data_IF_798331268108
#
_entry.id   IF_798331268108
#
_cell.length_a   1.000
_cell.length_b   1.000
_cell.length_c   1.000
_cell.angle_alpha   90.00
_cell.angle_beta   90.00
_cell.angle_gamma   90.00
#
_symmetry.space_group_name_H-M   'P 1'
#
loop_
_entity.id
_entity.type
_entity.pdbx_description
1 polymer ?
#
# COMPACT_ATOMS: atom_id res chain seq x y z
N UNK A 1 0.55 -41.83 43.56
CA UNK A 1 0.74 -41.29 42.17
C UNK A 1 -0.18 -40.20 41.64
N UNK A 2 0.51 -38.92 41.73
CA UNK A 2 0.21 -37.82 41.17
C UNK A 2 0.63 -37.51 39.66
N UNK A 3 -0.48 -37.60 38.84
CA UNK A 3 -0.28 -37.68 37.27
C UNK A 3 0.16 -35.65 37.44
N UNK A 4 1.43 -35.69 36.76
CA UNK A 4 1.95 -34.55 35.91
C UNK A 4 1.55 -33.72 35.32
N UNK A 5 1.05 -32.88 34.94
CA UNK A 5 0.46 -32.28 33.89
C UNK A 5 1.41 -31.89 33.08
N UNK A 6 1.74 -32.76 31.89
CA UNK A 6 2.44 -32.71 30.38
C UNK A 6 1.70 -31.98 29.65
N UNK A 7 -0.06 -31.19 29.51
CA UNK A 7 -0.73 -31.09 28.27
C UNK A 7 0.19 -29.19 28.51
N UNK A 8 0.13 -29.10 29.81
CA UNK A 8 0.36 -27.55 29.52
C UNK A 8 1.41 -26.67 28.68
N UNK A 9 2.53 -27.35 28.77
CA UNK A 9 3.98 -27.22 28.15
C UNK A 9 3.87 -26.93 26.81
N UNK A 10 2.94 -27.90 26.13
CA UNK A 10 2.95 -28.36 24.48
C UNK A 10 2.22 -26.81 23.84
N UNK A 11 1.16 -26.41 24.94
CA UNK A 11 0.48 -25.30 24.16
C UNK A 11 1.01 -24.19 24.48
N UNK A 12 1.85 -23.97 25.86
CA UNK A 12 3.22 -23.03 25.50
C UNK A 12 3.96 -22.58 25.12
N UNK A 13 4.43 -23.59 24.50
CA UNK A 13 5.36 -23.44 23.45
C UNK A 13 4.98 -22.94 22.25
N UNK A 14 3.73 -23.82 21.76
CA UNK A 14 3.05 -23.70 20.85
C UNK A 14 2.73 -22.21 20.48
N UNK A 15 2.46 -21.48 21.35
CA UNK A 15 1.54 -19.90 21.75
C UNK A 15 3.58 -18.85 21.55
N UNK A 16 4.17 -19.31 22.35
CA UNK A 16 5.58 -18.67 21.93
C UNK A 16 6.14 -18.76 20.58
N UNK A 17 5.92 -19.99 20.06
CA UNK A 17 6.68 -20.19 18.60
C UNK A 17 5.68 -19.13 17.79
N UNK A 18 4.34 -19.20 17.82
CA UNK A 18 4.08 -18.64 16.91
C UNK A 18 3.81 -16.93 17.30
N UNK A 19 4.03 -16.25 18.63
CA UNK A 19 4.29 -15.14 18.27
C UNK A 19 6.05 -14.91 18.19
N UNK A 20 6.97 -15.74 18.09
CA UNK A 20 8.03 -15.52 17.26
C UNK A 20 7.84 -15.23 16.23
N UNK A 21 6.98 -16.12 15.80
CA UNK A 21 7.02 -16.07 13.81
C UNK A 21 6.29 -14.77 13.37
N UNK A 22 5.58 -14.06 14.20
CA UNK A 22 4.75 -12.91 13.72
C UNK A 22 5.78 -11.86 13.63
N UNK A 23 6.70 -12.04 14.28
CA UNK A 23 7.65 -10.59 14.87
C UNK A 23 9.21 -11.07 14.18
N UNK A 24 9.60 -12.42 13.85
CA UNK A 24 10.31 -12.39 12.50
C UNK A 24 10.90 -11.33 11.69
N UNK A 25 9.96 -11.00 10.61
CA UNK A 25 10.10 -10.31 9.89
C UNK A 25 10.18 -9.16 10.20
N UNK A 26 10.43 -8.56 11.81
CA UNK A 26 10.49 -7.21 12.36
C UNK A 26 12.33 -7.47 12.70
N UNK A 27 12.38 -8.50 13.28
CA UNK A 27 13.94 -9.14 13.44
C UNK A 27 15.09 -9.30 12.77
N UNK A 28 14.77 -9.29 11.17
CA UNK A 28 15.83 -9.43 9.83
C UNK A 28 16.71 -10.78 10.08
N UNK A 29 15.40 -11.76 10.52
CA UNK A 29 15.93 -13.64 10.71
C UNK A 29 16.13 -13.51 12.03
N UNK A 30 16.50 -12.85 12.85
CA UNK A 30 17.14 -13.21 14.06
C UNK A 30 16.42 -13.65 15.44
N UNK A 31 16.27 -14.95 15.15
CA UNK A 31 15.72 -15.36 16.19
C UNK A 31 15.60 -14.80 17.74
N UNK A 32 17.07 -14.47 18.17
CA UNK A 32 17.05 -13.81 19.54
C UNK A 32 16.24 -12.58 19.63
N UNK A 33 16.89 -11.65 19.05
CA UNK A 33 16.17 -10.33 18.65
C UNK A 33 14.34 -10.62 18.58
N UNK A 34 13.94 -11.21 18.06
CA UNK A 34 12.65 -11.97 18.07
C UNK A 34 11.98 -12.20 19.40
N UNK A 35 12.68 -13.06 20.32
CA UNK A 35 12.13 -13.56 21.67
C UNK A 35 12.44 -11.95 22.31
N UNK A 36 13.57 -11.52 21.90
CA UNK A 36 13.07 -10.09 22.95
C UNK A 36 12.25 -9.24 22.46
N UNK A 37 11.94 -9.58 21.87
CA UNK A 37 10.54 -8.49 21.19
C UNK A 37 9.89 -8.86 21.99
N UNK A 38 8.94 -10.46 21.93
CA UNK A 38 7.87 -10.90 22.38
C UNK A 38 8.16 -11.15 24.02
N UNK A 39 9.34 -11.22 24.32
CA UNK A 39 9.06 -11.00 26.01
C UNK A 39 8.98 -9.14 26.27
N UNK A 40 9.12 -8.37 25.71
CA UNK A 40 8.48 -7.05 25.80
C UNK A 40 9.75 -6.05 26.11
N UNK A 41 11.17 -6.33 25.91
CA UNK A 41 12.52 -5.97 26.30
C UNK A 41 13.06 -5.43 24.99
N UNK A 42 12.48 -5.40 23.84
CA UNK A 42 12.75 -5.21 23.01
C UNK A 42 11.79 -4.21 22.22
N UNK A 43 11.11 -2.63 22.67
CA UNK A 43 10.80 -1.85 21.93
C UNK A 43 10.90 -1.39 20.48
N UNK A 44 10.28 -2.40 19.35
CA UNK A 44 11.29 -1.87 18.02
C UNK A 44 10.48 -1.09 17.17
N UNK A 45 9.31 -0.32 18.02
CA UNK A 45 8.53 0.17 17.12
C UNK A 45 8.13 1.37 18.25
N UNK A 46 7.84 2.58 17.39
CA UNK A 46 7.20 3.84 17.97
C UNK A 46 5.71 4.00 17.41
N UNK A 47 4.48 4.68 18.10
CA UNK A 47 3.40 4.79 17.76
C UNK A 47 3.47 6.17 18.51
N UNK A 48 3.20 7.21 16.97
CA UNK A 48 2.70 8.36 17.02
C UNK A 48 0.95 8.97 16.94
N UNK A 49 1.18 9.23 18.23
CA UNK A 49 -0.79 9.89 18.47
C UNK A 49 -0.58 11.34 18.10
N UNK A 50 -1.51 11.93 17.48
CA UNK A 50 -1.45 13.29 16.92
C UNK A 50 -3.21 13.44 16.63
N UNK A 51 -3.55 14.82 17.39
CA UNK A 51 -4.62 15.93 17.27
C UNK A 51 -4.16 16.31 16.60
N UNK A 52 -5.43 16.78 15.57
CA UNK A 52 -4.62 18.41 14.56
C UNK A 52 -6.43 19.27 14.26
N UNK A 53 -6.49 20.17 14.93
CA UNK A 53 -7.81 21.40 14.07
C UNK A 53 -6.94 22.44 13.16
N UNK A 54 -7.61 23.07 12.67
CA UNK A 54 -7.68 23.94 11.70
C UNK A 54 -8.46 25.08 11.92
N UNK A 55 -7.36 26.26 12.19
CA UNK A 55 -8.05 27.65 12.73
C UNK A 55 -9.08 28.14 11.81
N UNK A 56 -8.91 27.89 10.49
CA UNK A 56 -9.77 28.47 9.14
C UNK A 56 -11.10 27.67 8.87
N UNK A 57 -10.99 26.49 9.46
CA UNK A 57 -11.86 25.58 7.97
C UNK A 57 -12.93 25.08 9.36
N UNK A 58 -12.46 24.89 10.24
CA UNK A 58 -13.40 23.72 11.90
C UNK A 58 -13.16 22.53 11.68
N UNK A 59 -12.15 22.30 10.73
CA UNK A 59 -11.80 21.07 10.99
C UNK A 59 -11.09 20.41 11.77
N UNK A 60 -11.07 19.33 12.30
CA UNK A 60 -10.51 18.39 13.28
C UNK A 60 -10.15 17.05 12.77
N UNK A 61 -9.16 16.85 13.06
CA UNK A 61 -8.68 15.28 13.13
C UNK A 61 -7.33 14.56 13.95
N UNK A 62 -7.68 13.40 13.69
CA UNK A 62 -6.54 12.63 14.74
C UNK A 62 -5.87 11.28 13.68
N UNK A 63 -4.76 11.12 14.24
CA UNK A 63 -3.55 10.05 13.68
C UNK A 63 -3.43 9.19 14.26
N UNK A 64 -2.72 8.29 13.96
CA UNK A 64 -2.10 7.10 14.41
C UNK A 64 -0.95 7.22 13.38
N UNK A 65 1.17 7.18 13.16
CA UNK A 65 1.34 6.70 12.59
C UNK A 65 2.67 5.60 13.24
N UNK A 66 2.79 4.54 12.88
CA UNK A 66 3.96 3.61 13.57
C UNK A 66 4.95 3.60 12.82
N UNK A 67 6.11 3.59 12.92
CA UNK A 67 7.22 3.87 12.77
C UNK A 67 8.29 2.52 13.00
N UNK A 68 9.49 2.19 12.44
CA UNK A 68 9.98 1.02 13.40
C UNK A 68 11.51 2.28 13.66
N UNK A 69 11.59 1.57 14.65
CA UNK A 69 12.86 2.60 15.86
C UNK A 69 13.33 2.69 15.31
N UNK A 70 14.22 1.36 14.72
CA UNK A 70 15.76 1.32 14.77
C UNK A 70 15.76 1.10 12.53
N UNK A 71 14.49 0.55 11.85
CA UNK A 71 14.95 0.61 10.60
C UNK A 71 14.37 1.98 9.74
N UNK A 72 14.03 2.99 10.50
CA UNK A 72 13.37 4.26 10.21
C UNK A 72 12.18 4.59 9.10
N UNK A 73 11.43 3.43 9.45
CA UNK A 73 10.68 2.91 8.50
C UNK A 73 9.21 3.01 8.50
N UNK A 74 8.42 3.82 8.13
CA UNK A 74 6.89 3.58 8.26
C UNK A 74 6.30 2.00 8.45
N UNK A 75 5.75 2.07 9.33
CA UNK A 75 4.83 0.81 9.46
C UNK A 75 3.65 0.71 8.54
N UNK A 76 2.69 1.41 9.45
CA UNK A 76 1.32 1.82 8.93
C UNK A 76 1.27 3.34 9.42
N UNK A 77 -0.06 3.48 9.26
CA UNK A 77 -1.27 4.75 9.25
C UNK A 77 -2.54 4.89 9.33
N UNK A 78 -3.11 5.30 10.37
CA UNK A 78 -4.41 5.65 10.18
C UNK A 78 -5.01 6.98 10.49
N UNK A 79 -5.97 7.88 10.23
CA UNK A 79 -6.21 9.14 9.48
C UNK A 79 -7.42 9.04 10.07
N UNK A 80 -8.01 10.02 10.23
CA UNK A 80 -9.70 10.15 10.76
C UNK A 80 -9.64 11.87 11.20
N UNK A 81 -11.09 12.34 9.56
CA UNK A 81 -11.05 13.75 9.63
C UNK A 81 -12.27 14.04 9.95
N UNK A 82 -12.75 14.75 10.62
CA UNK A 82 -14.31 15.05 10.85
C UNK A 82 -14.49 16.83 11.02
N UNK A 83 -15.59 17.08 10.66
CA UNK A 83 -15.87 18.49 11.02
C UNK A 83 -16.61 18.51 12.42
N UNK A 84 -15.47 19.83 12.76
CA UNK A 84 -15.53 20.09 14.11
C UNK A 84 -14.61 19.21 15.29
N UNK A 85 -14.22 19.93 16.40
CA UNK A 85 -13.51 19.21 17.48
C UNK A 85 -14.47 17.80 18.46
N UNK A 86 -16.09 18.05 18.43
CA UNK A 86 -16.41 17.36 19.05
C UNK A 86 -16.66 16.07 18.54
N UNK A 87 -16.82 15.85 17.43
CA UNK A 87 -16.36 14.11 16.66
C UNK A 87 -15.32 13.65 17.21
N UNK A 88 -14.26 14.27 18.71
CA UNK A 88 -13.06 13.83 18.86
C UNK A 88 -13.25 13.56 20.07
N UNK A 89 -14.14 14.19 20.87
CA UNK A 89 -14.54 14.40 22.30
C UNK A 89 -13.80 13.35 23.43
N UNK A 90 -14.40 11.89 23.08
CA UNK A 90 -13.92 10.80 23.85
C UNK A 90 -12.39 10.69 23.23
N UNK A 91 -12.01 11.42 22.11
CA UNK A 91 -10.41 10.84 22.03
C UNK A 91 -9.28 11.37 22.84
N UNK A 92 -8.62 11.43 23.83
CA UNK A 92 -7.63 12.16 24.77
C UNK A 92 -5.81 11.48 24.23
N UNK A 93 -5.29 12.39 24.03
CA UNK A 93 -3.88 12.33 23.91
C UNK A 93 -3.16 11.05 24.58
N UNK A 94 -3.34 12.00 25.56
CA UNK A 94 -2.55 10.76 27.03
C UNK A 94 -2.77 9.36 27.01
N UNK A 95 -4.25 9.25 26.61
CA UNK A 95 -4.78 7.71 26.76
C UNK A 95 -3.71 6.18 25.85
N UNK A 96 -3.06 5.81 26.43
CA UNK A 96 -2.75 4.32 25.62
C UNK A 96 -3.32 4.70 24.40
N UNK A 97 -2.46 4.18 23.54
CA UNK A 97 -2.16 4.18 22.12
C UNK A 97 -3.65 3.29 21.80
N UNK A 98 -3.51 2.14 22.61
CA UNK A 98 -4.75 1.25 21.89
C UNK A 98 -6.01 1.30 21.85
N UNK A 99 -6.24 2.34 23.13
CA UNK A 99 -7.40 2.91 23.83
C UNK A 99 -7.95 4.26 22.71
N UNK A 100 -6.37 5.14 22.40
CA UNK A 100 -6.58 5.89 21.07
C UNK A 100 -7.45 5.51 19.74
N UNK A 101 -6.52 4.34 19.09
CA UNK A 101 -6.55 3.09 18.47
C UNK A 101 -8.14 3.22 18.16
N UNK A 102 -9.18 2.39 18.92
CA UNK A 102 -10.11 1.81 19.47
C UNK A 102 -11.47 3.23 19.62
N UNK A 103 -10.51 3.78 19.97
CA UNK A 103 -12.02 5.35 20.00
C UNK A 103 -11.85 5.78 18.50
N UNK A 104 -10.68 6.14 17.86
CA UNK A 104 -10.64 6.38 16.58
C UNK A 104 -11.41 5.59 15.58
N UNK A 105 -11.74 4.47 15.94
CA UNK A 105 -12.18 3.75 14.84
C UNK A 105 -13.95 3.49 15.54
N UNK A 106 -14.06 3.64 16.62
CA UNK A 106 -15.58 4.44 17.12
C UNK A 106 -15.83 5.71 16.43
N UNK A 107 -14.87 6.39 15.81
CA UNK A 107 -15.30 7.21 15.42
C UNK A 107 -15.64 7.38 13.58
N UNK A 108 -14.49 7.04 12.98
CA UNK A 108 -14.64 6.19 11.66
C UNK A 108 -16.26 5.65 11.81
N UNK A 109 -16.51 4.47 12.54
CA UNK A 109 -17.86 3.87 12.21
C UNK A 109 -19.44 5.03 13.00
N UNK A 110 -18.82 5.67 13.29
CA UNK A 110 -20.24 6.44 14.08
C UNK A 110 -20.51 7.90 13.30
N UNK A 111 -19.17 8.56 13.00
CA UNK A 111 -19.15 10.30 12.65
C UNK A 111 -18.81 10.02 11.13
N UNK A 112 -19.69 11.16 10.60
CA UNK A 112 -19.79 11.40 9.31
C UNK A 112 -18.52 12.08 8.66
N UNK A 113 -17.60 10.85 8.65
CA UNK A 113 -15.95 11.34 8.28
C UNK A 113 -16.08 12.04 6.84
N UNK A 114 -14.73 13.10 6.86
CA UNK A 114 -14.50 13.05 4.90
C UNK A 114 -13.29 12.30 4.57
N UNK A 115 -13.86 11.24 3.61
CA UNK A 115 -13.22 10.14 2.92
C UNK A 115 -11.76 10.86 2.04
N UNK A 116 -12.10 12.00 1.68
CA UNK A 116 -11.01 12.84 0.86
C UNK A 116 -9.86 14.05 1.38
N UNK A 117 -10.59 14.16 2.69
CA UNK A 117 -9.25 14.98 3.61
C UNK A 117 -8.51 13.34 4.08
N UNK A 118 -9.49 12.75 4.58
CA UNK A 118 -8.38 11.39 5.28
C UNK A 118 -7.83 10.91 4.13
N UNK A 119 -8.02 10.80 2.75
CA UNK A 119 -7.05 10.10 1.86
C UNK A 119 -5.53 11.37 1.43
N UNK A 120 -6.36 12.68 1.18
CA UNK A 120 -5.35 13.58 1.28
C UNK A 120 -3.99 13.14 2.54
N UNK A 121 -4.42 13.49 3.87
CA UNK A 121 -3.54 13.58 4.72
C UNK A 121 -2.85 12.47 4.80
N UNK A 122 -3.54 10.96 4.66
CA UNK A 122 -2.65 9.69 4.97
C UNK A 122 -1.54 9.74 3.91
N UNK A 123 -1.83 10.11 2.17
CA UNK A 123 -1.12 10.44 1.49
C UNK A 123 -0.31 11.13 1.66
N UNK A 124 -0.56 12.18 1.99
CA UNK A 124 0.95 13.67 2.22
C UNK A 124 1.46 12.57 3.47
N UNK A 125 1.31 12.48 4.59
CA UNK A 125 1.91 11.51 5.75
C UNK A 125 2.99 10.43 4.86
N UNK A 126 2.23 9.36 4.04
CA UNK A 126 3.17 8.39 3.21
C UNK A 126 4.68 9.37 2.66
N UNK A 127 4.23 10.30 1.89
CA UNK A 127 5.08 11.06 1.21
C UNK A 127 6.04 11.63 2.24
N UNK A 128 5.56 12.42 2.96
CA UNK A 128 6.84 13.15 3.61
C UNK A 128 7.44 12.51 5.00
N UNK A 129 7.01 11.43 5.33
CA UNK A 129 7.76 10.28 6.14
C UNK A 129 8.82 9.16 5.49
N UNK A 130 9.67 9.84 4.70
CA UNK A 130 10.54 9.45 3.99
C UNK A 130 11.73 8.95 5.13
N UNK A 131 12.62 7.53 4.97
CA UNK A 131 13.55 7.08 6.26
C UNK A 131 14.20 8.19 7.08
N UNK A 132 14.95 9.21 6.06
CA UNK A 132 15.64 10.60 7.10
C UNK A 132 14.96 10.85 7.43
N UNK A 133 13.94 11.44 7.40
CA UNK A 133 12.19 12.04 8.25
C UNK A 133 12.35 11.26 9.28
N UNK A 134 12.02 10.11 9.00
CA UNK A 134 11.58 9.19 10.52
C UNK A 134 12.85 8.93 11.13
N UNK A 135 14.38 8.94 10.72
CA UNK A 135 14.98 9.23 11.50
C UNK A 135 15.25 10.34 12.08
N UNK A 136 15.18 11.36 12.00
CA UNK A 136 15.14 12.76 12.48
C UNK A 136 13.88 13.02 13.61
N UNK A 137 13.04 12.18 13.24
CA UNK A 137 11.57 12.17 13.99
C UNK A 137 11.77 11.51 15.52
N UNK A 138 12.16 10.55 15.31
CA UNK A 138 12.71 9.66 16.37
C UNK A 138 14.06 10.03 17.13
N UNK A 139 14.66 11.28 16.99
CA UNK A 139 15.78 11.55 17.42
C UNK A 139 15.34 12.83 18.18
N UNK A 140 14.36 13.37 17.61
CA UNK A 140 13.53 14.32 18.14
C UNK A 140 12.64 13.97 19.60
N UNK A 141 11.80 12.58 19.01
CA UNK A 141 11.03 11.93 20.52
C UNK A 141 12.10 11.42 21.07
N UNK A 142 13.40 11.04 20.98
CA UNK A 142 14.02 10.31 22.04
C UNK A 142 14.12 11.46 23.20
N UNK A 143 14.39 12.73 22.65
CA UNK A 143 14.91 13.98 23.19
C UNK A 143 13.57 14.70 23.64
N UNK A 144 12.50 13.79 23.83
CA UNK A 144 11.35 14.67 24.07
C UNK A 144 11.25 15.76 23.40
N UNK A 145 11.53 16.29 22.55
CA UNK A 145 10.78 17.27 22.22
C UNK A 145 9.73 17.24 20.60
N UNK A 146 8.78 17.05 22.03
CA UNK A 146 7.69 16.94 20.72
C UNK A 146 7.40 18.09 20.08
N UNK A 147 7.57 19.31 20.61
CA UNK A 147 7.37 20.50 19.76
C UNK A 147 7.52 20.40 18.19
N UNK A 148 8.90 20.50 17.90
CA UNK A 148 9.62 20.31 17.01
C UNK A 148 8.59 19.37 15.94
N UNK A 149 8.54 18.25 16.31
CA UNK A 149 7.48 16.70 15.54
C UNK A 149 6.52 17.29 15.45
N UNK A 150 5.55 18.31 16.60
CA UNK A 150 4.33 18.90 16.06
C UNK A 150 4.30 19.92 15.17
N UNK A 151 5.13 20.68 15.16
CA UNK A 151 5.48 21.59 13.89
C UNK A 151 5.81 20.96 12.53
N UNK A 152 6.70 19.90 12.18
CA UNK A 152 6.67 19.11 11.38
C UNK A 152 5.03 18.22 11.06
N UNK A 153 4.49 17.69 11.70
CA UNK A 153 2.97 17.23 11.60
C UNK A 153 2.29 18.20 10.85
N UNK A 154 2.38 19.59 11.53
CA UNK A 154 1.02 20.78 11.48
C UNK A 154 2.13 21.10 9.54
N UNK A 155 3.35 21.37 9.28
CA UNK A 155 3.55 20.95 7.80
C UNK A 155 2.95 20.25 6.95
N UNK A 156 2.52 19.62 7.34
CA UNK A 156 2.08 18.16 6.83
C UNK A 156 0.67 17.94 6.42
N UNK A 157 0.07 18.32 7.33
CA UNK A 157 -1.32 18.92 7.45
C UNK A 157 -1.57 19.57 6.24
N UNK A 158 -0.85 21.07 6.29
CA UNK A 158 -0.60 22.32 5.99
C UNK A 158 -0.37 22.23 3.96
N UNK A 159 0.26 21.31 3.63
CA UNK A 159 0.66 20.65 3.02
C UNK A 159 -0.55 19.54 1.94
N UNK A 160 -0.88 18.86 2.88
CA UNK A 160 -2.40 18.15 2.65
C UNK A 160 -3.28 18.79 2.45
N UNK A 161 -4.08 20.22 2.77
CA UNK A 161 -5.07 20.62 2.88
C UNK A 161 -5.15 21.96 2.15
N UNK A 162 -4.01 22.31 1.58
CA UNK A 162 -3.11 23.70 1.15
C UNK A 162 -3.57 24.75 2.34
N UNK A 163 -3.66 25.26 3.59
CA UNK A 163 -3.37 25.78 4.26
C UNK A 163 -2.23 25.46 5.34
N UNK A 164 -1.71 26.75 5.83
CA UNK A 164 -1.41 26.56 6.96
C UNK A 164 -1.60 26.77 8.56
N UNK A 165 -2.71 26.75 8.46
CA UNK A 165 -3.37 27.04 9.61
C UNK A 165 -3.95 26.13 10.35
N UNK A 166 -2.91 25.23 10.97
CA UNK A 166 -3.25 23.60 11.86
C UNK A 166 -2.38 23.91 12.99
N UNK A 167 -2.75 23.74 14.34
CA UNK A 167 -2.62 23.15 15.02
C UNK A 167 -2.28 21.86 15.14
N UNK A 168 -1.25 20.90 15.65
CA UNK A 168 -1.08 19.78 15.94
C UNK A 168 -0.39 19.62 17.41
N UNK A 169 -1.16 18.41 18.33
CA UNK A 169 -0.76 18.22 19.45
C UNK A 169 -0.61 16.60 19.38
N UNK A 170 0.40 15.74 19.73
CA UNK A 170 1.00 14.79 20.18
C UNK A 170 1.57 14.68 21.49
N UNK A 171 1.59 13.15 20.73
CA UNK A 171 2.25 11.87 21.94
C UNK A 171 2.56 11.06 21.42
N UNK A 172 3.26 9.95 22.19
CA UNK A 172 3.69 8.85 21.46
C UNK A 172 4.43 7.85 22.57
N UNK A 173 4.33 6.53 22.10
CA UNK A 173 4.56 5.69 22.73
C UNK A 173 5.94 4.82 22.23
N UNK A 174 7.01 3.91 23.21
CA UNK A 174 7.23 2.59 22.78
C UNK A 174 6.76 1.41 22.47
N UNK A 175 6.49 0.64 21.71
CA UNK A 175 5.94 -0.60 21.57
C UNK A 175 6.72 -1.41 20.85
N UNK A 176 6.11 -3.18 21.14
CA UNK A 176 6.76 -3.94 20.19
C UNK A 176 6.17 -4.10 18.79
N UNK A 177 6.70 -4.88 18.01
CA UNK A 177 6.07 -4.56 16.60
C UNK A 177 5.24 -6.54 17.45
N UNK A 178 5.37 -7.09 18.33
CA UNK A 178 4.20 -8.37 18.57
C UNK A 178 3.19 -7.43 19.09
N UNK A 179 3.14 -6.03 19.89
CA UNK A 179 2.16 -5.43 20.08
C UNK A 179 1.02 -4.94 19.07
N UNK A 180 1.90 -4.31 17.99
CA UNK A 180 0.83 -4.30 16.93
C UNK A 180 0.46 -5.09 15.81
N UNK A 181 1.21 -6.24 16.12
CA UNK A 181 0.75 -7.52 15.30
C UNK A 181 -0.76 -8.20 16.10
N UNK A 182 -0.78 -8.22 17.30
CA UNK A 182 -1.92 -8.75 17.55
C UNK A 182 -3.60 -7.41 17.79
N UNK A 183 -2.74 -6.36 17.76
CA UNK A 183 -3.79 -5.57 17.51
C UNK A 183 -4.78 -4.90 16.65
N UNK A 184 -3.75 -4.33 15.42
CA UNK A 184 -4.06 -4.00 14.44
C UNK A 184 -4.29 -4.65 13.00
N UNK A 185 -3.56 -5.72 12.72
CA UNK A 185 -4.09 -6.40 11.24
C UNK A 185 -5.33 -7.02 11.86
N UNK A 186 -5.25 -7.74 13.29
CA UNK A 186 -6.58 -8.50 13.57
C UNK A 186 -7.77 -7.49 13.00
N UNK A 187 -7.61 -6.73 13.63
CA UNK A 187 -8.69 -5.34 13.79
C UNK A 187 -9.56 -5.20 12.19
N UNK A 188 -8.58 -5.11 11.38
CA UNK A 188 -8.86 -4.56 9.58
C UNK A 188 -9.18 -6.36 9.27
N UNK A 189 -8.71 -7.00 9.65
CA UNK A 189 -9.30 -8.31 9.41
C UNK A 189 -10.48 -8.90 9.85
N UNK A 190 -11.19 -8.25 10.93
CA UNK A 190 -12.37 -8.49 11.73
C UNK A 190 -13.24 -8.05 11.20
N UNK A 191 -12.69 -6.13 11.03
CA UNK A 191 -14.02 -5.17 10.13
C UNK A 191 -14.24 -5.90 8.84
N UNK A 192 -13.20 -5.95 7.79
CA UNK A 192 -13.09 -6.66 6.97
C UNK A 192 -14.40 -8.43 6.76
N UNK A 193 -14.18 -8.70 7.31
CA UNK A 193 -15.25 -9.97 7.40
C UNK A 193 -16.71 -9.29 8.21
N UNK A 194 -16.64 -8.37 9.27
CA UNK A 194 -18.01 -7.92 9.60
C UNK A 194 -18.40 -7.08 7.75
N UNK A 195 -18.14 -6.75 7.46
CA UNK A 195 -18.30 -5.49 6.02
C UNK A 195 -19.21 -6.35 5.03
N UNK A 196 -18.09 -8.13 4.65
CA UNK A 196 -18.25 -8.93 4.01
C UNK A 196 -20.00 -9.70 4.68
N UNK A 197 -20.00 -9.89 5.84
CA UNK A 197 -21.00 -10.70 6.15
C UNK A 197 -22.93 -9.77 6.19
N UNK A 198 -21.84 -8.23 6.53
CA UNK A 198 -23.00 -7.55 6.66
C UNK A 198 -23.65 -7.38 5.50
N UNK A 199 -22.94 -7.25 4.19
CA UNK A 199 -22.99 -7.27 2.42
C UNK A 199 -24.27 -8.44 2.09
N UNK A 200 -23.38 -9.54 2.64
CA UNK A 200 -24.33 -10.80 2.65
C UNK A 200 -25.39 -10.93 3.30
N UNK A 201 -25.74 -10.37 4.45
CA UNK A 201 -27.41 -10.07 5.06
C UNK A 201 -27.86 -9.26 4.20
N UNK A 202 -27.60 -8.35 4.09
CA UNK A 202 -28.49 -7.34 3.10
C UNK A 202 -28.89 -7.97 1.96
N UNK A 203 -27.99 -9.04 1.31
CA UNK A 203 -27.98 -9.42 -0.03
C UNK A 203 -29.26 -10.96 -0.11
N UNK A 204 -29.68 -11.35 1.41
CA UNK A 204 -30.64 -12.16 1.79
C UNK A 204 -31.86 -11.36 2.47
N UNK A 205 -31.92 -9.94 1.66
CA UNK A 205 -33.45 -9.73 2.18
C UNK A 205 -34.16 -8.78 0.59
N UNK A 206 -33.44 -9.33 -0.45
CA UNK A 206 -34.14 -8.91 -1.89
C UNK A 206 -34.98 -9.77 -2.16
N UNK A 207 -36.30 -9.74 -2.41
CA UNK A 207 -37.02 -10.58 -2.94
C UNK A 207 -36.30 -11.17 -4.59
N UNK A 208 -35.97 -12.32 -4.85
CA UNK A 208 -35.13 -12.44 -6.15
C UNK A 208 -35.95 -12.02 -7.60
N UNK A 209 -37.21 -11.28 -7.27
CA UNK A 209 -37.87 -11.10 -8.40
C UNK A 209 -37.87 -9.72 -9.47
N UNK A 210 -36.66 -9.11 -8.70
CA UNK A 210 -36.42 -7.58 -9.27
C UNK A 210 -35.50 -6.74 -9.15
N UNK A 211 -34.10 -7.39 -10.26
CA UNK A 211 -32.91 -6.61 -10.10
C UNK A 211 -32.33 -6.93 -11.58
N UNK A 212 -32.12 -5.32 -11.35
CA UNK A 212 -31.95 -5.56 -13.68
C UNK A 212 -30.46 -5.10 -12.94
N UNK A 213 -29.65 -5.65 -14.82
CA UNK A 213 -28.58 -6.31 -14.97
C UNK A 213 -26.98 -5.37 -15.00
N UNK A 214 -27.36 -3.82 -14.29
CA UNK A 214 -26.25 -3.29 -13.89
C UNK A 214 -25.34 -3.19 -13.17
N UNK A 215 -25.76 -3.64 -11.75
CA UNK A 215 -25.77 -2.91 -10.52
C UNK A 215 -24.17 -3.59 -9.52
N UNK A 216 -23.89 -4.84 -10.09
CA UNK A 216 -22.63 -5.19 -9.68
C UNK A 216 -21.37 -4.96 -9.76
N UNK A 217 -21.35 -4.02 -11.26
CA UNK A 217 -20.09 -3.99 -11.82
C UNK A 217 -19.86 -2.61 -11.36
N UNK A 218 -20.83 -1.43 -11.27
CA UNK A 218 -20.67 -0.21 -10.73
C UNK A 218 -20.44 -0.01 -9.19
N UNK A 219 -21.12 -1.02 -8.83
CA UNK A 219 -20.75 -0.92 -7.29
C UNK A 219 -19.37 -1.92 -7.20
N UNK A 220 -18.87 -2.88 -7.60
CA UNK A 220 -17.37 -3.13 -7.80
C UNK A 220 -16.32 -1.73 -7.70
N UNK A 221 -16.94 -1.07 -8.64
CA UNK A 221 -15.97 0.29 -9.17
C UNK A 221 -16.01 1.37 -8.09
N UNK A 222 -17.11 1.52 -7.69
CA UNK A 222 -17.49 2.60 -5.88
C UNK A 222 -16.96 1.70 -4.92
N UNK A 223 -16.91 0.73 -4.93
CA UNK A 223 -16.10 0.45 -3.42
C UNK A 223 -14.12 0.09 -4.06
N UNK A 224 -14.03 0.02 -5.15
CA UNK A 224 -12.75 0.28 -5.82
C UNK A 224 -12.24 1.81 -5.44
N UNK A 225 -13.03 2.71 -6.00
CA UNK A 225 -12.97 3.92 -5.61
C UNK A 225 -12.81 4.34 -4.31
N UNK A 226 -13.52 3.67 -3.36
CA UNK A 226 -13.81 4.81 -1.90
C UNK A 226 -12.61 3.57 -1.48
N UNK A 227 -11.87 2.64 -1.70
CA UNK A 227 -10.53 2.30 -1.30
C UNK A 227 -9.24 2.51 -1.96
N UNK A 228 -9.81 4.28 -2.64
CA UNK A 228 -8.11 5.02 -2.83
C UNK A 228 -7.60 4.30 -4.38
N UNK A 229 -8.52 3.49 -4.87
CA UNK A 229 -8.00 3.38 -5.89
C UNK A 229 -8.19 3.85 -7.15
N UNK A 230 -6.90 4.61 -7.73
CA UNK A 230 -7.19 5.20 -9.55
C UNK A 230 -7.82 4.49 -10.22
N UNK A 231 -8.99 4.62 -10.98
CA UNK A 231 -9.01 3.32 -11.99
C UNK A 231 -9.54 4.60 -12.89
N UNK A 232 -8.59 3.77 -14.33
CA UNK A 232 -8.95 4.73 -15.76
C UNK A 232 -9.09 3.72 -16.59
N UNK A 233 -9.09 4.01 -17.47
CA UNK A 233 -9.91 3.05 -19.07
C UNK A 233 -8.74 2.81 -20.22
N UNK A 234 -8.77 1.63 -20.09
CA UNK A 234 -8.17 0.43 -21.41
C UNK A 234 -8.18 -0.22 -22.33
N UNK A 235 -7.93 -0.89 -22.53
CA UNK A 235 -8.25 -2.27 -24.04
C UNK A 235 -7.63 -3.38 -23.40
N UNK A 236 -7.89 -4.76 -23.55
CA UNK A 236 -7.01 -5.76 -23.29
C UNK A 236 -6.08 -5.84 -24.93
N UNK A 237 -4.57 -6.74 -24.43
CA UNK A 237 -3.96 -6.94 -26.02
C UNK A 237 -4.66 -8.21 -26.52
N UNK A 238 -4.67 -8.07 -28.07
CA UNK A 238 -5.19 -9.24 -28.47
C UNK A 238 -4.03 -10.31 -29.02
N UNK A 239 -4.28 -11.49 -28.92
CA UNK A 239 -3.32 -12.41 -29.18
C UNK A 239 -4.06 -13.49 -30.23
N UNK A 240 -3.92 -13.02 -31.45
CA UNK A 240 -4.93 -14.33 -32.30
C UNK A 240 -4.32 -15.81 -32.23
N UNK A 241 -2.68 -15.93 -32.10
CA UNK A 241 -2.48 -16.98 -31.97
C UNK A 241 -2.45 -17.91 -30.74
N UNK A 242 -2.07 -17.32 -29.53
CA UNK A 242 -1.66 -17.47 -28.45
C UNK A 242 -2.56 -17.37 -27.17
N UNK A 243 -3.13 -16.50 -27.40
CA UNK A 243 -4.24 -16.10 -26.63
C UNK A 243 -4.97 -16.72 -25.86
N UNK A 244 -5.79 -16.58 -24.75
CA UNK A 244 -7.17 -17.52 -24.03
C UNK A 244 -8.60 -16.45 -25.03
N UNK A 245 -9.72 -16.92 -24.85
CA UNK A 245 -10.88 -16.25 -24.97
C UNK A 245 -11.02 -15.42 -24.08
N UNK A 246 -11.78 -14.05 -24.04
CA UNK A 246 -12.43 -13.14 -22.61
C UNK A 246 -12.96 -14.02 -22.42
N UNK A 247 -14.35 -15.01 -22.90
CA UNK A 247 -14.77 -15.83 -22.17
C UNK A 247 -14.49 -16.91 -21.22
N UNK A 248 -12.86 -17.41 -21.31
CA UNK A 248 -12.26 -18.03 -20.90
C UNK A 248 -11.35 -17.80 -19.50
N UNK A 249 -11.09 -16.06 -19.60
CA UNK A 249 -10.71 -15.61 -18.59
C UNK A 249 -10.71 -16.13 -17.25
N UNK A 250 -10.24 -15.80 -16.03
CA UNK A 250 -10.09 -15.93 -15.14
C UNK A 250 -10.17 -14.84 -14.06
N UNK A 251 -10.65 -15.01 -13.09
CA UNK A 251 -9.87 -14.11 -11.90
C UNK A 251 -8.56 -14.33 -11.39
N UNK A 252 -7.73 -13.25 -11.42
CA UNK A 252 -6.47 -13.49 -11.48
C UNK A 252 -5.01 -13.92 -12.77
N UNK A 253 -6.32 -14.67 -13.48
CA UNK A 253 -5.25 -14.52 -14.68
C UNK A 253 -4.67 -13.16 -15.09
N UNK A 254 -3.17 -13.33 -15.26
CA UNK A 254 -2.29 -12.41 -16.18
C UNK A 254 -2.79 -11.98 -17.43
N UNK A 255 -2.82 -10.69 -17.81
CA UNK A 255 -3.46 -10.07 -19.30
C UNK A 255 -2.35 -9.00 -19.62
N UNK A 256 -2.12 -8.77 -21.07
CA UNK A 256 -1.82 -8.04 -21.61
C UNK A 256 -2.95 -6.57 -21.61
N UNK A 257 -2.56 -5.33 -21.43
CA UNK A 257 -2.90 -4.33 -21.11
C UNK A 257 -2.63 -2.92 -21.56
N UNK A 258 -3.51 -2.24 -23.07
CA UNK A 258 -3.03 -1.33 -23.42
C UNK A 258 -4.05 0.17 -22.58
N UNK A 259 -3.07 0.98 -22.52
CA UNK A 259 -4.08 2.58 -22.16
C UNK A 259 -4.29 3.33 -22.92
N UNK A 260 -5.83 3.67 -22.83
CA UNK A 260 -6.70 4.41 -24.00
C UNK A 260 -6.63 5.72 -23.27
N UNK A 261 -6.84 5.86 -21.72
CA UNK A 261 -7.11 7.36 -21.31
C UNK A 261 -6.02 8.23 -21.21
N UNK A 262 -6.76 9.24 -21.78
CA UNK A 262 -5.85 10.78 -22.07
C UNK A 262 -6.20 11.70 -21.06
N UNK A 263 -6.53 10.71 -19.80
CA UNK A 263 -6.84 11.73 -18.90
C UNK A 263 -5.55 12.74 -18.20
N UNK A 264 -5.39 13.67 -16.70
CA UNK A 264 -4.35 13.91 -16.67
C UNK A 264 -4.27 13.37 -15.30
N UNK A 265 -4.73 11.91 -14.72
CA UNK A 265 -4.36 10.60 -14.28
C UNK A 265 -3.59 9.67 -14.84
N UNK A 266 -4.01 9.25 -16.07
CA UNK A 266 -3.42 8.00 -16.68
C UNK A 266 -2.40 8.95 -16.73
N UNK A 267 -2.11 10.05 -17.31
CA UNK A 267 -0.79 10.66 -18.09
C UNK A 267 0.13 10.71 -17.01
N UNK A 268 -0.15 10.96 -15.77
CA UNK A 268 0.62 11.01 -14.61
C UNK A 268 1.13 9.37 -14.09
N UNK A 269 0.29 8.75 -14.53
CA UNK A 269 0.59 6.78 -14.10
C UNK A 269 1.46 6.66 -15.52
N UNK A 270 1.32 6.98 -17.04
CA UNK A 270 1.84 6.58 -17.79
C UNK A 270 3.46 7.30 -17.58
N UNK A 271 3.60 7.94 -17.34
CA UNK A 271 5.38 8.99 -16.66
C UNK A 271 5.33 8.10 -15.67
N UNK A 272 4.76 8.02 -14.84
CA UNK A 272 6.01 7.34 -13.21
C UNK A 272 5.93 5.88 -13.67
N UNK A 273 5.12 5.09 -14.51
CA UNK A 273 5.90 4.28 -14.77
C UNK A 273 6.94 3.78 -15.70
N UNK A 274 7.14 4.76 -16.33
CA UNK A 274 7.88 5.07 -17.83
C UNK A 274 7.05 4.12 -19.02
N UNK A 275 6.05 4.36 -19.16
CA UNK A 275 5.30 3.78 -20.31
C UNK A 275 5.33 4.00 -21.62
N UNK A 276 5.48 5.31 -21.81
CA UNK A 276 6.24 6.23 -23.22
C UNK A 276 7.49 5.21 -23.48
N UNK A 277 7.57 4.90 -25.14
CA UNK A 277 8.76 4.63 -25.49
C UNK A 277 9.05 6.11 -26.44
N UNK A 278 10.19 5.48 -26.95
CA UNK A 278 11.40 6.97 -26.90
C UNK A 278 10.75 7.37 -28.41
N UNK A 279 9.99 6.85 -29.41
CA UNK A 279 9.24 7.29 -30.30
C UNK A 279 7.50 7.82 -30.08
N UNK A 280 7.46 7.78 -28.85
CA UNK A 280 6.25 8.65 -28.03
C UNK A 280 5.10 7.48 -28.40
N UNK A 281 4.88 6.02 -28.04
CA UNK A 281 4.35 5.00 -28.41
C UNK A 281 3.80 4.61 -26.72
N UNK A 282 2.56 4.02 -26.73
CA UNK A 282 2.46 3.66 -25.25
C UNK A 282 3.02 2.02 -25.04
N UNK A 283 3.84 1.54 -24.35
CA UNK A 283 3.69 0.31 -24.10
C UNK A 283 2.77 -0.21 -23.93
N UNK A 284 2.43 -1.38 -23.94
CA UNK A 284 1.58 -2.83 -23.26
C UNK A 284 2.08 -2.65 -21.47
N UNK A 285 1.47 -2.43 -20.79
CA UNK A 285 1.21 -3.14 -19.94
C UNK A 285 0.83 -4.44 -19.26
N UNK A 286 1.28 -5.39 -18.10
CA UNK A 286 0.61 -6.39 -17.81
C UNK A 286 0.27 -6.32 -16.43
N UNK A 287 -1.37 -6.95 -16.63
CA UNK A 287 -1.90 -6.56 -14.95
C UNK A 287 -2.83 -8.36 -14.67
N UNK A 288 -2.97 -7.95 -13.48
CA UNK A 288 -3.91 -8.88 -12.99
C UNK A 288 -5.61 -8.59 -12.75
N UNK A 289 -6.13 -9.82 -13.55
CA UNK A 289 -7.67 -9.44 -13.37
C UNK A 289 -8.32 -9.95 -11.93
N UNK A 290 -9.24 -8.89 -11.31
CA UNK A 290 -10.17 -8.58 -10.09
C UNK A 290 -11.03 -8.39 -10.26
N UNK A 291 -11.96 -8.51 -11.37
CA UNK A 291 -13.11 -8.77 -11.65
C UNK A 291 -13.16 -8.93 -13.13
N UNK A 292 -14.19 -9.86 -13.26
CA UNK A 292 -14.79 -10.43 -14.86
C UNK A 292 -16.09 -10.49 -14.78
N UNK A 293 -16.74 -9.80 -15.83
CA UNK A 293 -18.51 -10.67 -15.96
C UNK A 293 -18.83 -10.07 -17.34
N UNK A 294 -19.73 -11.44 -17.92
CA UNK A 294 -20.11 -10.87 -18.79
C UNK A 294 -21.75 -10.12 -18.85
N UNK A 295 -21.94 -9.43 -20.01
CA UNK A 295 -23.27 -8.56 -19.71
C UNK A 295 -23.89 -8.57 -21.18
N UNK A 296 -24.97 -8.34 -21.04
CA UNK A 296 -25.63 -8.16 -22.81
C UNK A 296 -24.78 -7.71 -23.61
N UNK A 297 -23.95 -6.47 -23.25
CA UNK A 297 -23.67 -5.73 -24.40
C UNK A 297 -21.65 -6.33 -24.74
N UNK A 298 -21.31 -7.45 -24.19
CA UNK A 298 -19.67 -8.27 -24.14
C UNK A 298 -19.71 -8.16 -22.68
N UNK A 299 -18.10 -7.48 -22.39
CA UNK A 299 -17.34 -8.06 -21.18
C UNK A 299 -16.89 -6.87 -20.58
N UNK A 300 -17.32 -7.17 -19.06
CA UNK A 300 -16.41 -5.64 -18.63
C UNK A 300 -15.74 -6.41 -17.16
N UNK A 301 -14.16 -6.00 -17.65
CA UNK A 301 -13.11 -6.39 -16.80
C UNK A 301 -12.69 -5.38 -16.06
N UNK A 302 -12.27 -5.58 -14.79
CA UNK A 302 -11.02 -4.85 -13.88
C UNK A 302 -10.16 -5.36 -13.55
N UNK A 303 -8.80 -4.64 -14.16
CA UNK A 303 -7.76 -5.30 -14.30
C UNK A 303 -6.52 -4.47 -13.29
N UNK A 304 -6.06 -5.11 -12.33
CA UNK A 304 -4.92 -4.21 -11.87
C UNK A 304 -3.68 -4.51 -11.88
N UNK A 305 -3.05 -3.29 -12.34
CA UNK A 305 -1.42 -3.28 -12.94
C UNK A 305 -0.73 -2.82 -11.99
N UNK A 306 -0.74 -2.36 -10.80
CA UNK A 306 -0.17 -1.69 -9.86
C UNK A 306 -0.74 -1.58 -8.58
N UNK A 307 -0.56 -1.51 -7.57
CA UNK A 307 -1.38 -0.89 -6.41
C UNK A 307 -1.91 0.42 -6.45
N UNK A 308 -2.89 0.02 -5.91
CA UNK A 308 -4.00 1.75 -6.25
C UNK A 308 -3.90 1.90 -7.88
N UNK A 309 -3.56 0.97 -9.29
CA UNK A 309 -3.91 1.54 -10.10
C UNK A 309 -5.04 0.07 -11.07
N UNK A 310 -6.27 0.90 -11.21
CA UNK A 310 -6.98 -0.11 -11.76
C UNK A 310 -7.32 -0.12 -12.97
N UNK A 311 -7.18 -0.62 -14.23
CA UNK A 311 -8.11 -0.68 -15.66
C UNK A 311 -8.95 -1.02 -15.93
N UNK A 312 -9.73 0.00 -15.99
CA UNK A 312 -11.63 -0.28 -16.37
C UNK A 312 -11.31 -0.67 -18.12
N UNK A 313 -12.25 -1.67 -18.69
CA UNK A 313 -12.13 -2.19 -19.99
C UNK A 313 -13.32 -2.46 -19.87
N UNK A 314 -13.98 -2.40 -21.05
CA UNK A 314 -15.26 -2.74 -21.47
C UNK A 314 -15.11 -3.45 -22.93
N UNK A 315 -15.60 -4.48 -23.36
CA UNK A 315 -15.09 -5.12 -24.52
C UNK A 315 -16.44 -5.26 -24.78
N UNK A 316 -16.65 -5.38 -25.95
CA UNK A 316 -18.15 -5.50 -26.64
C UNK A 316 -18.06 -7.28 -27.62
N UNK A 317 -16.67 -7.77 -28.04
CA UNK A 317 -16.67 -8.94 -29.22
C UNK A 317 -15.97 -9.46 -28.13
N UNK A 318 -16.15 -10.83 -28.67
CA UNK A 318 -15.81 -12.05 -28.30
C UNK A 318 -13.91 -12.40 -28.37
N UNK A 319 -13.14 -11.74 -28.21
CA UNK A 319 -11.64 -11.89 -28.11
C UNK A 319 -10.59 -12.70 -27.99
N UNK A 320 -9.59 -12.85 -28.73
CA UNK A 320 -8.72 -13.74 -27.85
C UNK A 320 -7.33 -12.67 -27.68
N UNK A 321 -7.20 -12.68 -26.12
CA UNK A 321 -6.44 -11.72 -25.22
C UNK A 321 -5.30 -12.35 -25.05
N UNK A 322 -4.21 -11.61 -25.04
CA UNK A 322 -2.94 -12.18 -24.90
C UNK A 322 -2.63 -12.35 -23.33
N UNK A 323 -2.51 -13.59 -23.09
CA UNK A 323 -2.50 -13.94 -21.37
C UNK A 323 -1.23 -14.59 -21.06
N UNK A 324 -0.61 -14.05 -19.51
CA UNK A 324 0.74 -14.79 -19.45
C UNK A 324 0.42 -16.12 -18.01
N UNK A 325 1.33 -17.22 -18.46
CA UNK A 325 1.51 -18.15 -17.59
C UNK A 325 2.51 -17.95 -16.68
N UNK A 326 2.56 -18.59 -14.80
CA UNK A 326 3.62 -18.27 -14.20
C UNK A 326 4.88 -18.45 -14.58
N UNK A 327 4.91 -19.49 -16.02
CA UNK A 327 5.95 -20.63 -16.64
C UNK A 327 7.03 -19.18 -17.70
N UNK A 328 6.01 -17.69 -17.60
CA UNK A 328 6.57 -16.77 -18.58
C UNK A 328 6.52 -15.67 -17.79
N UNK A 329 6.49 -15.73 -16.93
CA UNK A 329 7.23 -14.10 -15.84
C UNK A 329 8.77 -13.85 -15.88
N UNK A 330 9.09 -14.94 -16.61
CA UNK A 330 11.08 -14.66 -16.44
C UNK A 330 10.94 -14.72 -17.68
N UNK A 331 10.39 -15.32 -19.21
CA UNK A 331 11.20 -14.68 -20.56
C UNK A 331 11.15 -13.35 -21.09
N UNK A 332 12.22 -12.55 -20.78
CA UNK A 332 12.49 -11.58 -21.79
C UNK A 332 12.65 -11.94 -23.07
N UNK A 333 12.08 -11.36 -23.64
CA UNK A 333 11.96 -11.37 -25.72
C UNK A 333 13.29 -10.88 -25.51
N UNK A 334 14.33 -11.63 -25.01
CA UNK A 334 15.59 -11.39 -26.22
C UNK A 334 15.54 -10.94 -27.78
N UNK A 335 15.31 -10.65 -27.85
CA UNK A 335 15.44 -9.79 -29.50
C UNK A 335 16.64 -9.45 -29.68
N UNK A 336 17.34 -10.63 -30.05
CA UNK A 336 19.10 -10.38 -30.20
C UNK A 336 19.52 -9.08 -31.01
N UNK A 337 19.46 -8.12 -30.33
CA UNK A 337 20.25 -7.09 -30.67
C UNK A 337 21.68 -7.36 -30.44
N UNK A 338 22.44 -7.96 -31.87
CA UNK A 338 23.75 -8.08 -31.65
C UNK A 338 24.23 -6.81 -31.26
N UNK A 339 24.76 -6.77 -29.54
CA UNK A 339 25.33 -5.30 -29.08
C UNK A 339 27.06 -5.84 -29.35
N UNK A 340 27.72 -4.84 -29.63
CA UNK A 340 28.89 -5.23 -30.01
C UNK A 340 29.44 -4.60 -28.32
N UNK A 341 29.07 -5.01 -27.57
CA UNK A 341 29.81 -4.76 -26.11
C UNK A 341 31.52 -5.67 -25.59
N UNK A 342 31.31 -6.95 -26.80
CA UNK A 342 33.28 -7.46 -26.45
C UNK A 342 33.89 -6.52 -27.29
N UNK A 343 33.52 -5.84 -28.37
CA UNK A 343 34.49 -4.73 -28.87
C UNK A 343 34.42 -3.55 -28.26
N UNK A 344 33.77 -2.84 -27.71
CA UNK A 344 34.38 -1.48 -26.54
C UNK A 344 35.05 -1.78 -26.06
N UNK A 345 34.93 -3.77 -24.98
CA UNK A 345 35.79 -3.69 -24.22
C UNK A 345 37.49 -4.30 -25.17
N UNK A 346 37.51 -4.71 -25.43
CA UNK A 346 38.63 -4.78 -26.22
C UNK A 346 39.66 -3.56 -26.72
N UNK A 347 38.15 -2.56 -27.25
CA UNK A 347 38.62 -1.26 -27.94
C UNK A 347 39.54 -0.51 -26.66
N UNK A 348 38.44 -0.51 -25.52
CA UNK A 348 39.42 0.40 -24.27
C UNK A 348 40.73 -0.50 -23.85
N UNK A 349 40.90 -1.97 -23.56
CA UNK A 349 41.93 -2.39 -23.40
C UNK A 349 43.04 -2.22 -24.00
N UNK A 350 42.74 -1.89 -25.40
CA UNK A 350 44.19 -1.56 -26.29
C UNK A 350 44.33 -0.08 -26.29
N UNK A 351 43.88 0.80 -26.27
CA UNK A 351 43.74 2.21 -25.98
C UNK A 351 44.29 2.54 -24.69
N UNK A 352 44.22 1.78 -23.45
CA UNK A 352 44.81 1.82 -21.91
C UNK A 352 46.30 1.20 -22.28
N UNK A 353 46.32 0.39 -23.02
CA UNK A 353 47.50 -0.43 -23.18
C UNK A 353 48.99 0.60 -23.63
N UNK A 354 48.31 1.18 -24.98
CA UNK A 354 48.88 2.21 -25.63
C UNK A 354 49.40 3.21 -24.97
N UNK A 355 48.34 3.91 -23.84
CA UNK A 355 48.55 4.67 -22.68
C UNK A 355 49.99 4.66 -21.76
N UNK A 356 49.75 3.11 -21.31
CA UNK A 356 50.71 2.93 -20.75
C UNK A 356 51.93 2.99 -21.38
N UNK A 357 52.19 2.43 -22.29
CA UNK A 357 53.61 2.37 -23.34
C UNK A 357 54.48 3.41 -23.37
N UNK A 358 53.15 4.60 -24.04
CA UNK A 358 53.53 6.04 -23.64
C UNK A 358 54.20 6.54 -22.58
N UNK A 359 53.41 6.44 -21.36
CA UNK A 359 53.94 7.19 -20.14
C UNK A 359 55.22 6.14 -19.95
N UNK A 360 55.56 5.00 -20.66
CA UNK A 360 57.08 4.35 -19.75
C UNK A 360 57.58 5.19 -21.20
N UNK A 361 57.73 5.27 -22.25
CA UNK A 361 58.38 6.19 -23.48
C UNK A 361 58.69 7.67 -22.78
N UNK A 362 57.59 7.93 -22.15
CA UNK A 362 57.92 9.50 -21.50
C UNK A 362 58.66 9.89 -20.46
N UNK A 363 58.74 8.63 -19.96
CA UNK A 363 59.47 8.73 -18.51
C UNK A 363 60.67 7.75 -18.26
N UNK A 364 61.10 7.50 -19.32
CA UNK A 364 62.59 6.72 -19.91
C UNK A 364 63.50 7.96 -20.77
#
# INVERSE_FOLDING_TARGET
MEETPQIDNSLALKELTDKINKVMKYADGDISKAKEIVSGNYQDFIVVKGSMKSDKDGESGVFLVFVHRYRHILIDKLVVVAPGIESFSKITLASPWLAYFNAMHEVLENTKVSSDKMAKLSNEIQKELTPPIISQLIGKLQNHDTTSVSVQFEKICGYSFGNNNFIVQLDFENITSLNYEENVPPYYSKRAQKEQQTKEAATKKIDPSAIDTSDEFEAKKQILNADGNTIINGELSLSPVKGKFISELELGDVVGIKIKDNSKKAMNIIRQFQLMSPEGKLKKVKGKIIFLKKTEKGYTVLVQIAPLVIINIIEEEEIKVECYSPANLGSKSEKKTKSAAPLVIIGAAITFMILIALIIILNN
#
